data_IF_572185977674
#
_entry.id   IF_572185977674
#
_cell.length_a   1.000
_cell.length_b   1.000
_cell.length_c   1.000
_cell.angle_alpha   90.00
_cell.angle_beta   90.00
_cell.angle_gamma   90.00
#
_symmetry.space_group_name_H-M   'P 1'
#
loop_
_entity.id
_entity.type
_entity.pdbx_description
1 polymer ?
#
# COMPACT_ATOMS: atom_id res chain seq x y z
N UNK A 1 24.41 14.79 -10.43
CA UNK A 1 23.37 14.26 -9.66
C UNK A 1 22.25 15.42 -9.52
N UNK A 2 21.30 15.75 -9.36
CA UNK A 2 20.31 16.83 -9.00
C UNK A 2 19.93 16.48 -7.59
N UNK A 3 19.68 17.26 -6.75
CA UNK A 3 18.27 17.05 -5.61
C UNK A 3 17.75 18.73 -6.05
N UNK A 4 16.07 18.10 -5.69
CA UNK A 4 15.14 19.07 -5.96
C UNK A 4 14.43 18.63 -4.66
N UNK A 5 14.11 19.64 -3.84
CA UNK A 5 13.39 19.84 -2.92
C UNK A 5 11.85 20.63 -3.65
N UNK A 6 10.90 19.92 -3.01
CA UNK A 6 9.34 20.55 -3.78
C UNK A 6 8.26 20.29 -2.68
N UNK A 7 7.15 20.61 -2.76
CA UNK A 7 6.21 21.14 -1.98
C UNK A 7 5.21 20.34 -2.86
N UNK A 8 5.17 20.17 -4.64
CA UNK A 8 4.59 19.84 -5.59
C UNK A 8 4.93 18.52 -5.77
N UNK A 9 4.55 17.58 -5.48
CA UNK A 9 4.80 16.08 -5.47
C UNK A 9 4.69 15.32 -6.51
N UNK A 10 3.66 16.07 -7.55
CA UNK A 10 3.30 15.99 -8.91
C UNK A 10 4.66 16.02 -10.09
N UNK A 11 5.05 16.88 -9.53
CA UNK A 11 6.47 17.03 -10.30
C UNK A 11 7.40 16.62 -9.55
N UNK A 12 7.45 15.87 -8.96
CA UNK A 12 8.60 15.30 -7.87
C UNK A 12 8.23 13.56 -8.76
N UNK A 13 7.25 13.45 -9.06
CA UNK A 13 6.69 12.10 -9.65
C UNK A 13 7.20 12.23 -11.44
N UNK A 14 7.33 13.27 -11.77
CA UNK A 14 7.18 13.05 -13.23
C UNK A 14 8.63 12.94 -13.25
N UNK A 15 9.90 13.71 -12.23
CA UNK A 15 11.51 13.72 -12.68
C UNK A 15 12.33 12.85 -12.03
N UNK A 16 11.39 12.57 -10.76
CA UNK A 16 12.69 11.75 -9.86
C UNK A 16 13.01 10.56 -10.02
N UNK A 17 13.79 10.33 -9.91
CA UNK A 17 14.69 8.10 -9.64
C UNK A 17 14.06 7.80 -8.84
N UNK A 18 13.80 8.91 -7.55
CA UNK A 18 13.77 8.29 -5.96
C UNK A 18 13.32 9.64 -5.53
N UNK A 19 12.90 9.56 -4.20
CA UNK A 19 12.48 10.38 -3.02
C UNK A 19 12.68 9.95 -2.29
N UNK A 20 12.98 10.95 -0.86
CA UNK A 20 13.18 10.56 0.34
C UNK A 20 12.72 11.17 1.35
N UNK A 21 11.60 11.04 2.02
CA UNK A 21 11.28 11.90 2.85
C UNK A 21 11.54 12.26 3.90
N UNK A 22 11.78 13.48 4.51
CA UNK A 22 12.84 14.19 5.79
C UNK A 22 11.56 14.51 7.01
N UNK A 23 11.53 14.22 8.25
CA UNK A 23 10.66 14.17 9.48
C UNK A 23 11.51 14.50 10.14
N UNK A 24 11.63 15.63 10.83
CA UNK A 24 12.55 15.64 12.38
C UNK A 24 14.19 15.66 12.11
N UNK A 25 14.42 16.10 11.22
CA UNK A 25 15.89 15.90 11.12
C UNK A 25 16.67 14.80 10.52
N UNK A 26 15.19 13.77 10.16
CA UNK A 26 15.73 12.02 10.42
C UNK A 26 15.27 12.12 8.87
N UNK A 27 16.09 11.13 8.05
CA UNK A 27 15.44 9.99 6.80
C UNK A 27 14.19 9.31 7.23
N UNK A 28 12.48 9.07 6.92
CA UNK A 28 11.63 8.54 7.37
C UNK A 28 11.14 7.73 6.71
N UNK A 29 11.75 7.48 4.96
CA UNK A 29 11.47 6.96 4.08
C UNK A 29 12.00 7.28 2.50
N UNK A 30 12.20 5.63 1.96
CA UNK A 30 13.54 5.97 1.12
C UNK A 30 12.34 5.56 -0.14
N UNK A 31 11.83 6.16 -1.47
CA UNK A 31 10.85 5.62 -1.82
C UNK A 31 11.72 5.48 -3.32
N UNK A 32 11.93 4.42 -3.95
CA UNK A 32 12.31 4.45 -5.34
C UNK A 32 12.03 4.54 -6.43
N UNK A 33 11.91 5.12 -7.23
CA UNK A 33 10.81 6.00 -8.27
C UNK A 33 11.10 5.13 -9.78
N UNK A 34 12.54 4.31 -9.85
CA UNK A 34 13.13 3.78 -10.60
C UNK A 34 11.95 2.32 -11.46
N UNK A 35 12.06 1.80 -10.00
CA UNK A 35 10.83 0.39 -10.62
C UNK A 35 9.34 0.69 -10.53
N UNK A 36 9.03 1.63 -11.12
CA UNK A 36 7.60 2.29 -10.72
C UNK A 36 7.32 3.25 -9.25
N UNK A 37 6.91 4.19 -9.67
CA UNK A 37 6.50 5.03 -8.17
C UNK A 37 5.52 4.05 -7.12
N UNK A 38 5.06 5.33 -6.36
CA UNK A 38 3.95 3.85 -5.39
C UNK A 38 2.83 3.44 -6.12
N UNK A 39 3.30 2.16 -5.77
CA UNK A 39 2.37 1.56 -6.69
C UNK A 39 1.33 1.04 -6.39
N UNK A 40 0.07 0.96 -6.90
CA UNK A 40 -1.05 0.77 -6.86
C UNK A 40 -1.22 -0.37 -5.98
N UNK A 41 -2.47 -0.78 -5.19
CA UNK A 41 -2.60 -1.80 -4.23
C UNK A 41 -3.93 -2.07 -3.92
N UNK A 42 -4.39 -2.99 -3.68
CA UNK A 42 -5.54 -3.80 -3.45
C UNK A 42 -6.05 -3.79 -2.08
N UNK A 43 -6.79 -3.39 -1.60
CA UNK A 43 -7.28 -3.39 -0.44
C UNK A 43 -8.43 -3.92 -0.01
N UNK A 44 -8.32 -5.15 0.89
CA UNK A 44 -9.20 -5.56 1.19
C UNK A 44 -9.99 -5.32 3.21
N UNK A 45 -11.10 -5.56 3.36
CA UNK A 45 -11.55 -5.50 4.42
C UNK A 45 -11.86 -6.90 5.18
N UNK A 46 -11.49 -7.74 5.69
CA UNK A 46 -11.96 -8.95 6.47
C UNK A 46 -12.83 -8.82 7.24
N UNK A 47 -13.22 -10.08 8.00
CA UNK A 47 -14.07 -10.30 9.93
C UNK A 47 -12.66 -10.40 10.33
N UNK A 48 -12.40 -10.31 11.56
CA UNK A 48 -11.38 -9.97 12.19
C UNK A 48 -11.11 -11.73 12.82
N UNK A 49 -11.97 -12.61 12.61
CA UNK A 49 -11.83 -14.05 12.85
C UNK A 49 -11.28 -15.15 11.45
N UNK A 50 -11.40 -14.24 10.58
CA UNK A 50 -11.23 -14.70 8.84
C UNK A 50 -9.33 -13.92 8.97
N UNK A 51 -9.35 -12.80 9.23
CA UNK A 51 -7.88 -12.04 9.10
C UNK A 51 -6.79 -13.16 8.96
N UNK A 52 -6.59 -13.85 10.40
CA UNK A 52 -5.19 -14.82 10.28
C UNK A 52 -4.90 -15.95 8.71
N UNK A 53 -5.86 -16.50 8.65
CA UNK A 53 -6.09 -17.43 8.14
C UNK A 53 -6.21 -16.83 6.12
N UNK A 54 -6.73 -15.59 6.04
CA UNK A 54 -6.27 -14.57 4.80
C UNK A 54 -5.26 -14.17 4.65
N UNK A 55 -4.57 -13.78 5.61
CA UNK A 55 -3.39 -12.95 5.51
C UNK A 55 -2.47 -14.69 5.23
N UNK A 56 -2.54 -15.49 5.85
CA UNK A 56 -1.38 -16.84 5.73
C UNK A 56 -1.91 -16.78 3.99
N UNK A 57 -2.81 -17.36 3.51
CA UNK A 57 -3.26 -17.54 1.52
C UNK A 57 -2.48 -16.25 0.92
N UNK A 58 -3.29 -15.36 1.83
CA UNK A 58 -2.70 -14.05 0.61
C UNK A 58 -1.17 -13.97 0.92
N UNK A 59 -0.28 -14.03 1.61
CA UNK A 59 1.36 -14.27 2.01
C UNK A 59 1.76 -15.23 0.78
N UNK A 60 1.29 -16.62 0.32
CA UNK A 60 2.32 -17.11 -0.15
C UNK A 60 1.93 -17.22 -1.88
N UNK A 61 0.48 -16.19 -2.22
CA UNK A 61 0.06 -15.95 -3.63
C UNK A 61 0.37 -14.57 -3.97
N UNK A 62 -0.02 -13.54 -3.45
CA UNK A 62 -0.68 -12.28 -3.73
C UNK A 62 0.68 -11.25 -3.52
N UNK A 63 2.15 -11.41 -3.28
CA UNK A 63 2.89 -10.40 -2.18
C UNK A 63 1.86 -9.54 -1.35
N UNK A 64 1.63 -9.50 -0.21
CA UNK A 64 1.27 -9.04 1.22
C UNK A 64 2.15 -7.39 1.14
N UNK A 65 1.64 -6.40 1.21
CA UNK A 65 2.61 -5.08 1.15
C UNK A 65 2.11 -4.87 2.95
N UNK A 66 1.22 -5.01 3.09
CA UNK A 66 0.86 -4.46 4.34
C UNK A 66 -0.19 -5.15 5.28
N UNK A 67 -0.48 -4.95 6.53
CA UNK A 67 -1.56 -6.07 7.04
C UNK A 67 -1.84 -5.18 8.37
N UNK A 68 -3.33 -4.81 8.57
CA UNK A 68 -3.77 -4.01 9.97
C UNK A 68 -4.90 -4.71 10.68
N UNK A 69 -4.62 -5.48 11.78
CA UNK A 69 -5.48 -6.67 12.47
C UNK A 69 -6.62 -5.76 13.07
N UNK A 70 -6.88 -4.65 13.40
CA UNK A 70 -7.41 -3.95 14.52
C UNK A 70 -8.22 -3.12 12.71
N UNK A 71 -7.98 -3.26 12.02
CA UNK A 71 -9.35 -2.34 11.17
C UNK A 71 -9.65 -3.61 10.15
N UNK A 72 -8.68 -4.70 10.43
CA UNK A 72 -9.21 -5.96 9.48
C UNK A 72 -8.88 -5.76 7.65
N UNK A 73 -7.55 -4.82 7.54
CA UNK A 73 -7.50 -4.80 6.39
C UNK A 73 -6.10 -5.42 6.12
N UNK A 74 -6.22 -6.19 4.98
CA UNK A 74 -4.93 -6.38 4.13
C UNK A 74 -4.40 -6.12 2.75
N UNK A 75 -3.69 -5.20 3.18
CA UNK A 75 -3.51 -4.47 1.81
C UNK A 75 -2.06 -5.45 0.84
N UNK A 76 -2.20 -5.80 -0.71
CA UNK A 76 -1.82 -6.73 -1.52
C UNK A 76 -1.53 -5.90 -2.87
N UNK A 77 -0.13 -6.61 -3.54
CA UNK A 77 0.37 -5.35 -4.97
C UNK A 77 -1.02 -5.86 -5.45
N UNK A 78 -1.49 -4.56 -6.55
CA UNK A 78 -2.63 -4.28 -7.68
C UNK A 78 -2.89 -5.37 -8.11
N UNK A 79 -4.64 -5.78 -7.98
CA UNK A 79 -4.91 -6.84 -8.62
C UNK A 79 -5.90 -6.75 -9.53
N UNK A 80 -5.69 -6.42 -10.93
CA UNK A 80 -6.35 -6.33 -12.33
C UNK A 80 -7.68 -6.99 -12.52
N UNK A 81 -7.84 -8.39 -11.72
CA UNK A 81 -8.83 -9.33 -11.44
C UNK A 81 -8.43 -9.82 -10.72
N UNK A 82 -9.43 -9.92 -9.83
CA UNK A 82 -10.32 -10.44 -8.30
C UNK A 82 -10.29 -12.21 -8.41
N UNK A 83 -10.89 -12.44 -9.81
CA UNK A 83 -11.70 -13.99 -9.38
C UNK A 83 -10.62 -14.79 -8.92
N UNK A 84 -9.49 -14.62 -9.74
CA UNK A 84 -7.99 -15.51 -8.84
C UNK A 84 -8.39 -15.36 -7.11
N UNK A 85 -8.39 -14.46 -6.92
CA UNK A 85 -8.28 -13.75 -5.27
C UNK A 85 -9.59 -14.16 -4.87
N UNK A 86 -10.53 -13.74 -5.31
CA UNK A 86 -11.66 -14.36 -4.80
C UNK A 86 -12.03 -15.61 -4.31
N UNK A 87 -11.40 -16.74 -5.47
CA UNK A 87 -11.60 -18.08 -5.65
C UNK A 87 -10.55 -18.79 -4.61
N UNK A 88 -9.59 -18.31 -4.41
CA UNK A 88 -8.58 -18.65 -3.22
C UNK A 88 -9.39 -18.43 -2.24
N UNK A 89 -10.03 -17.18 -1.55
CA UNK A 89 -10.31 -16.94 -0.30
C UNK A 89 -11.77 -17.58 0.01
N UNK A 90 -12.11 -18.08 -0.94
CA UNK A 90 -13.68 -18.96 -0.98
C UNK A 90 -13.76 -20.15 -0.81
N UNK A 91 -12.43 -20.74 -1.08
CA UNK A 91 -11.99 -22.06 -1.00
C UNK A 91 -11.48 -22.39 0.52
N UNK A 92 -11.37 -21.44 1.32
CA UNK A 92 -11.14 -21.10 2.62
C UNK A 92 -12.22 -20.54 3.55
N UNK A 93 -13.50 -20.34 3.02
CA UNK A 93 -14.80 -20.23 3.40
C UNK A 93 -14.60 -18.32 3.55
N UNK A 94 -13.87 -17.86 2.86
CA UNK A 94 -13.43 -16.08 3.37
C UNK A 94 -14.03 -15.62 2.65
N UNK A 95 -14.56 -14.47 2.98
CA UNK A 95 -15.44 -13.24 1.67
C UNK A 95 -15.12 -11.95 2.57
N UNK A 96 -14.21 -11.38 1.42
CA UNK A 96 -14.08 -9.90 2.09
C UNK A 96 -15.26 -9.11 2.35
N UNK A 97 -15.13 -8.10 3.26
CA UNK A 97 -16.36 -7.39 4.02
C UNK A 97 -16.66 -6.05 2.40
N UNK A 98 -15.51 -5.83 2.13
CA UNK A 98 -15.18 -4.51 0.76
C UNK A 98 -13.47 -5.12 0.37
N UNK A 99 -13.24 -5.03 -0.98
CA UNK A 99 -12.33 -4.47 -1.64
C UNK A 99 -12.45 -3.28 -2.27
N UNK A 100 -11.31 -2.77 -2.75
CA UNK A 100 -11.10 -1.97 -3.79
C UNK A 100 -9.30 -1.94 -4.17
N UNK A 101 -9.28 -1.24 -5.40
CA UNK A 101 -7.66 -0.96 -5.51
C UNK A 101 -7.56 0.66 -5.88
N UNK A 102 -6.39 0.67 -5.04
CA UNK A 102 -6.46 2.39 -5.20
C UNK A 102 -5.09 2.43 -5.33
N UNK A 103 -4.80 3.74 -6.21
CA UNK A 103 -3.65 4.05 -7.15
C UNK A 103 -3.05 4.74 -6.25
N UNK A 104 -1.76 4.38 -6.11
CA UNK A 104 -0.81 4.92 -5.07
C UNK A 104 -0.54 6.10 -5.43
N UNK A 105 -0.26 7.44 -5.02
CA UNK A 105 0.20 8.73 -5.08
C UNK A 105 1.49 9.12 -4.22
N UNK A 106 2.81 10.11 -4.72
CA UNK A 106 3.69 10.23 -3.54
C UNK A 106 2.84 11.48 -2.40
N UNK A 107 1.93 11.92 -3.16
CA UNK A 107 0.86 12.71 -2.77
C UNK A 107 0.05 11.67 -1.53
N UNK A 108 -0.36 10.71 -1.61
CA UNK A 108 -1.13 9.71 -0.61
C UNK A 108 0.58 9.38 0.25
N UNK A 109 1.39 9.07 -0.15
CA UNK A 109 2.53 8.74 0.78
C UNK A 109 3.11 9.78 1.29
N UNK A 110 2.94 11.52 1.09
CA UNK A 110 3.51 12.14 2.30
C UNK A 110 2.07 12.87 3.01
N UNK A 111 0.91 12.34 2.46
CA UNK A 111 -0.02 12.58 3.91
C UNK A 111 0.39 11.45 4.88
N UNK A 112 0.11 10.17 4.53
CA UNK A 112 0.59 9.03 5.70
C UNK A 112 1.49 9.49 6.54
N UNK A 113 2.66 9.34 5.91
CA UNK A 113 3.92 10.14 6.96
C UNK A 113 3.74 11.51 8.07
N UNK A 114 2.65 12.32 7.16
CA UNK A 114 2.44 13.43 8.04
C UNK A 114 0.96 13.26 8.78
N UNK A 115 0.23 12.20 8.24
CA UNK A 115 -0.70 12.55 9.44
C UNK A 115 -0.78 11.74 10.84
N UNK A 116 0.34 10.86 10.86
CA UNK A 116 0.48 10.08 12.17
C UNK A 116 1.29 11.08 13.24
N UNK A 117 1.34 12.35 12.92
CA UNK A 117 2.13 13.79 14.24
C UNK A 117 1.29 14.09 14.43
N UNK A 118 -0.37 13.89 13.88
CA UNK A 118 -1.39 14.87 14.72
C UNK A 118 -2.02 14.43 15.58
N UNK A 119 -1.74 13.31 16.22
CA UNK A 119 -2.93 12.35 17.17
C UNK A 119 -1.54 12.49 18.50
#
# INVERSE_FOLDING_TARGET
KILISSHKLEDIELICDRAVFLRDGKFVQDVDMKDGGPEDSTILTLQKDDFNKALDSLSENFKVQQSQKESGEIIIKAQNDYRELLKSLSQLDIYPKYIETRKSSLRDTYFNINQRGDK
#
